data_IF_291286779625
#
_entry.id   IF_291286779625
#
_cell.length_a   1.000
_cell.length_b   1.000
_cell.length_c   1.000
_cell.angle_alpha   90.00
_cell.angle_beta   90.00
_cell.angle_gamma   90.00
#
_symmetry.space_group_name_H-M   'P 1'
#
loop_
_entity.id
_entity.type
_entity.pdbx_description
1 polymer ?
#
# COMPACT_ATOMS: atom_id res chain seq x y z
N UNK A 1 7.61 -17.25 -19.28
CA UNK A 1 6.10 -17.68 -20.01
C UNK A 1 6.11 -15.56 -20.22
N UNK A 2 5.31 -15.30 -21.07
CA UNK A 2 5.25 -13.86 -21.52
C UNK A 2 3.49 -13.75 -21.14
N UNK A 3 3.16 -12.85 -20.09
CA UNK A 3 2.30 -12.12 -20.26
C UNK A 3 1.59 -11.15 -20.20
N UNK A 4 0.55 -10.17 -20.89
CA UNK A 4 0.19 -8.85 -20.74
C UNK A 4 -0.41 -8.36 -19.56
N UNK A 5 0.52 -7.14 -19.01
CA UNK A 5 0.07 -6.87 -18.03
C UNK A 5 -1.43 -5.88 -17.99
N UNK A 6 -2.05 -5.96 -17.22
CA UNK A 6 -3.56 -5.79 -17.17
C UNK A 6 -3.46 -4.46 -16.37
N UNK A 7 -3.04 -4.40 -14.87
CA UNK A 7 -2.57 -3.01 -13.64
C UNK A 7 -1.20 -2.86 -13.66
N UNK A 8 -0.73 -1.59 -13.72
CA UNK A 8 0.43 -1.37 -13.23
C UNK A 8 0.98 -2.65 -12.40
N UNK A 9 2.32 -3.13 -12.27
CA UNK A 9 2.99 -4.08 -11.26
C UNK A 9 4.67 -3.76 -10.96
N UNK A 10 4.83 -3.99 -10.43
CA UNK A 10 6.36 -3.92 -9.96
C UNK A 10 6.60 -5.75 -9.33
N UNK A 11 7.86 -5.64 -10.71
CA UNK A 11 8.43 -7.15 -10.39
C UNK A 11 9.39 -7.32 -11.32
N UNK A 12 10.62 -8.29 -10.35
CA UNK A 12 12.21 -7.88 -10.42
C UNK A 12 12.80 -7.13 -10.63
N UNK A 13 12.11 -5.71 -9.62
CA UNK A 13 12.66 -4.48 -9.43
C UNK A 13 12.41 -3.68 -10.80
N UNK A 14 11.79 -3.89 -11.58
CA UNK A 14 11.13 -3.36 -12.67
C UNK A 14 9.50 -2.64 -12.42
N UNK A 15 9.25 -1.69 -13.15
CA UNK A 15 7.99 -1.20 -13.06
C UNK A 15 7.69 -1.55 -14.56
N UNK A 16 6.13 -2.08 -14.67
CA UNK A 16 5.33 -2.06 -15.60
C UNK A 16 4.21 -1.10 -15.89
N UNK A 17 3.50 -1.35 -16.92
CA UNK A 17 2.35 -0.24 -16.93
C UNK A 17 1.02 -1.36 -17.42
N UNK A 18 0.14 -0.95 -17.45
CA UNK A 18 -0.65 -1.79 -18.16
C UNK A 18 -0.80 -1.64 -19.82
N UNK A 19 -0.64 -2.81 -20.39
CA UNK A 19 -0.55 -2.96 -21.28
C UNK A 19 1.05 -3.69 -22.20
N UNK A 20 2.27 -3.72 -20.62
CA UNK A 20 3.10 -4.25 -20.89
C UNK A 20 3.38 -5.81 -21.30
N UNK A 21 4.41 -6.02 -21.75
CA UNK A 21 4.51 -7.57 -21.88
C UNK A 21 5.85 -8.06 -21.03
N UNK A 22 5.57 -8.90 -19.36
CA UNK A 22 6.76 -9.16 -18.85
C UNK A 22 6.34 -10.58 -19.39
N UNK A 23 7.95 -11.00 -19.00
CA UNK A 23 8.15 -12.28 -18.78
C UNK A 23 8.33 -12.67 -17.23
N UNK A 24 7.48 -13.62 -17.09
CA UNK A 24 7.35 -14.38 -15.50
C UNK A 24 7.05 -15.95 -15.66
N UNK A 25 7.49 -16.61 -14.73
CA UNK A 25 7.11 -18.01 -14.39
C UNK A 25 5.49 -18.39 -13.96
N UNK A 26 5.45 -19.51 -14.21
CA UNK A 26 4.09 -19.95 -15.10
C UNK A 26 3.56 -19.72 -13.78
N UNK A 27 4.26 -20.45 -12.06
CA UNK A 27 3.78 -20.21 -10.39
C UNK A 27 3.00 -18.75 -10.58
N UNK A 28 3.56 -17.68 -10.92
CA UNK A 28 3.75 -16.71 -10.67
C UNK A 28 2.83 -15.76 -11.39
N UNK A 29 2.61 -16.32 -12.99
CA UNK A 29 1.30 -15.79 -13.91
C UNK A 29 0.56 -16.20 -13.53
N UNK A 30 0.13 -17.33 -12.97
CA UNK A 30 -1.02 -18.15 -12.68
C UNK A 30 -1.57 -17.02 -11.23
N UNK A 31 -0.62 -16.94 -10.38
CA UNK A 31 -1.14 -16.11 -9.22
C UNK A 31 -1.44 -14.80 -9.33
N UNK A 32 -0.78 -14.10 -10.59
CA UNK A 32 -1.36 -12.46 -10.50
C UNK A 32 -2.30 -12.52 -11.56
N UNK A 33 -2.59 -13.50 -12.27
CA UNK A 33 -3.83 -13.86 -12.96
C UNK A 33 -5.24 -13.48 -12.41
N UNK A 34 -4.98 -14.34 -11.40
CA UNK A 34 -6.28 -14.75 -10.12
C UNK A 34 -7.07 -13.45 -9.40
N UNK A 35 -5.22 -12.66 -9.55
CA UNK A 35 -5.54 -11.38 -8.55
C UNK A 35 -6.04 -10.33 -9.71
N UNK A 36 -6.21 -10.40 -11.07
CA UNK A 36 -6.71 -9.74 -12.41
C UNK A 36 -4.96 -8.98 -12.95
N UNK A 37 -4.00 -9.16 -12.42
CA UNK A 37 -3.07 -7.97 -12.49
C UNK A 37 -2.90 -8.41 -13.89
N UNK A 38 -2.30 -9.51 -14.15
CA UNK A 38 -1.94 -9.56 -15.43
C UNK A 38 -2.90 -10.83 -16.32
N UNK A 39 -2.79 -10.90 -17.70
CA UNK A 39 -3.73 -11.68 -18.45
C UNK A 39 -2.54 -12.66 -19.37
N UNK A 40 -3.03 -14.61 -19.26
CA UNK A 40 -2.18 -15.32 -19.62
C UNK A 40 -2.98 -15.44 -21.11
N UNK A 41 -2.00 -15.55 -22.37
CA UNK A 41 -2.84 -15.01 -23.34
C UNK A 41 -3.64 -16.65 -24.12
N UNK A 42 -3.88 -17.22 -23.26
CA UNK A 42 -5.28 -18.91 -23.53
C UNK A 42 -6.16 -18.59 -22.58
N UNK A 43 -7.22 -18.02 -23.18
CA UNK A 43 -8.39 -18.43 -23.12
C UNK A 43 -9.12 -17.35 -22.19
N UNK A 44 -10.60 -16.75 -22.99
CA UNK A 44 -10.63 -15.29 -21.74
C UNK A 44 -11.53 -16.16 -20.49
N UNK A 45 -10.96 -15.87 -19.51
CA UNK A 45 -12.10 -15.53 -18.23
C UNK A 45 -12.68 -16.56 -17.02
N UNK A 46 -12.59 -15.97 -16.18
CA UNK A 46 -14.37 -15.92 -15.61
C UNK A 46 -13.82 -14.48 -14.95
N UNK A 47 -14.78 -13.26 -15.01
CA UNK A 47 -15.41 -11.72 -14.66
C UNK A 47 -15.84 -12.08 -13.32
N UNK A 48 -14.66 -11.71 -12.27
CA UNK A 48 -14.96 -11.27 -11.34
C UNK A 48 -14.86 -9.85 -11.55
N UNK A 49 -16.63 -9.38 -11.43
CA UNK A 49 -16.97 -8.00 -11.16
C UNK A 49 -16.38 -7.27 -10.44
N UNK A 50 -15.20 -6.40 -10.22
CA UNK A 50 -15.23 -5.42 -9.52
C UNK A 50 -16.77 -4.45 -9.27
N UNK A 51 -17.35 -4.96 -8.49
CA UNK A 51 -18.17 -3.69 -7.90
C UNK A 51 -17.98 -2.71 -6.68
N UNK A 52 -16.29 -2.49 -7.75
CA UNK A 52 -16.31 -1.01 -6.68
C UNK A 52 -16.06 0.43 -7.66
N UNK A 53 -16.85 1.06 -7.51
CA UNK A 53 -16.81 2.27 -8.23
C UNK A 53 -15.78 2.90 -8.27
N UNK A 54 -14.83 3.48 -9.62
CA UNK A 54 -13.79 4.42 -9.63
C UNK A 54 -13.17 5.20 -8.74
N UNK A 55 -12.09 5.09 -8.17
CA UNK A 55 -11.65 6.22 -6.93
C UNK A 55 -12.24 7.38 -7.74
N UNK A 56 -12.92 8.74 -6.95
CA UNK A 56 -12.76 9.88 -7.48
C UNK A 56 -11.73 10.71 -7.30
N UNK A 57 -11.27 10.86 -8.59
CA UNK A 57 -10.04 11.92 -8.63
C UNK A 57 -10.67 13.03 -7.91
N UNK A 58 -10.07 13.22 -6.56
CA UNK A 58 -10.25 14.66 -5.55
C UNK A 58 -9.64 15.40 -5.71
N UNK A 59 -9.73 16.02 -7.26
CA UNK A 59 -8.66 17.04 -7.56
C UNK A 59 -8.99 18.60 -6.91
N UNK A 60 -8.32 18.73 -5.73
CA UNK A 60 -7.74 19.80 -5.29
C UNK A 60 -8.46 20.70 -4.54
N UNK A 61 -7.79 21.27 -3.15
CA UNK A 61 -8.34 22.46 -2.44
C UNK A 61 -8.84 21.98 -1.16
N UNK A 62 -8.11 22.90 0.30
CA UNK A 62 -7.22 23.40 0.20
C UNK A 62 -6.56 23.65 1.32
N UNK A 63 -5.10 24.43 1.73
CA UNK A 63 -4.27 24.50 2.89
C UNK A 63 -5.45 25.52 3.80
N UNK A 64 -5.52 25.10 4.77
CA UNK A 64 -6.61 25.30 6.21
C UNK A 64 -4.98 26.05 6.85
N UNK A 65 -4.97 26.91 7.53
CA UNK A 65 -4.08 27.48 8.42
C UNK A 65 -4.99 27.18 9.91
N UNK A 66 -3.96 27.41 10.33
CA UNK A 66 -3.66 27.17 11.78
C UNK A 66 -5.29 27.61 12.45
N UNK A 67 -5.38 26.31 13.95
CA UNK A 67 -5.38 27.02 15.34
C UNK A 67 -4.49 26.03 15.99
N UNK A 68 -3.41 26.62 16.72
CA UNK A 68 -2.87 25.67 17.83
C UNK A 68 -4.28 25.95 18.50
N UNK A 69 -4.50 24.53 19.41
CA UNK A 69 -4.73 24.51 20.96
C UNK A 69 -3.73 24.59 21.39
N UNK A 70 -3.94 25.21 22.41
CA UNK A 70 -3.04 25.71 23.48
C UNK A 70 -3.14 24.64 24.36
N UNK A 71 -1.88 23.66 24.23
CA UNK A 71 -1.33 22.75 25.38
C UNK A 71 -1.22 23.82 26.29
N UNK A 72 -1.86 24.33 27.58
CA UNK A 72 -1.80 24.24 28.84
C UNK A 72 -0.45 23.99 29.43
N UNK A 73 0.30 24.62 29.55
CA UNK A 73 1.79 23.93 30.00
C UNK A 73 1.67 24.52 31.88
N UNK A 74 0.87 23.78 32.40
CA UNK A 74 1.07 24.47 33.84
C UNK A 74 0.59 22.45 34.48
N UNK A 75 1.70 22.00 34.92
CA UNK A 75 2.03 21.33 35.84
C UNK A 75 3.71 20.81 35.73
N UNK A 76 4.34 21.74 35.85
CA UNK A 76 5.66 21.25 36.25
C UNK A 76 5.51 21.07 38.10
N UNK A 77 5.38 20.26 39.00
CA UNK A 77 6.13 20.15 39.84
C UNK A 77 6.44 18.56 40.09
N UNK A 78 7.57 18.76 41.10
CA UNK A 78 7.44 17.01 41.97
C UNK A 78 8.36 15.93 40.73
N UNK A 79 9.08 15.97 40.48
CA UNK A 79 10.32 15.61 41.50
C UNK A 79 10.45 14.06 41.64
N UNK A 80 11.50 13.00 41.86
CA UNK A 80 11.79 11.85 42.45
C UNK A 80 11.15 10.72 42.07
N UNK A 81 11.90 9.54 41.48
CA UNK A 81 12.04 8.49 42.05
C UNK A 81 12.75 7.79 40.95
N UNK A 82 13.58 7.62 40.30
CA UNK A 82 14.00 6.74 39.84
C UNK A 82 14.53 5.38 40.82
N UNK A 83 13.84 4.58 41.34
CA UNK A 83 14.11 3.26 42.28
C UNK A 83 14.58 2.42 40.92
N UNK A 84 15.81 1.99 40.77
CA UNK A 84 16.72 0.96 40.47
C UNK A 84 16.39 0.15 41.43
N UNK A 85 16.39 -1.47 41.31
CA UNK A 85 16.06 -2.28 42.30
C UNK A 85 17.67 -2.70 42.73
N UNK A 86 17.91 -2.92 43.97
CA UNK A 86 19.49 -3.38 44.24
C UNK A 86 19.99 -5.03 43.86
N UNK A 87 20.86 -5.01 43.67
CA UNK A 87 21.15 -6.63 42.99
C UNK A 87 21.35 -7.37 44.47
N UNK A 88 20.85 -8.31 44.09
CA UNK A 88 21.63 -9.67 45.25
C UNK A 88 22.71 -10.23 44.94
N UNK A 89 23.15 -10.53 46.16
CA UNK A 89 24.45 -10.74 46.21
C UNK A 89 24.14 -12.64 46.04
#
# INVERSE_FOLDING_TARGET
MKVKVKRALSYANKRYAAGDVLDMSTRDAKLMAAVGRVSMAAEPTPTEEPDMPPPKSSKGKKRSGYKRRDIQAEDANAEAATAEPPQSE
#
